data_IF_620100202866
#
_entry.id   IF_620100202866
#
_cell.length_a   1.000
_cell.length_b   1.000
_cell.length_c   1.000
_cell.angle_alpha   90.00
_cell.angle_beta   90.00
_cell.angle_gamma   90.00
#
_symmetry.space_group_name_H-M   'P 1'
#
loop_
_entity.id
_entity.type
_entity.pdbx_description
1 polymer ?
#
# COMPACT_ATOMS: atom_id res chain seq x y z
N UNK A 1 20.94 2.69 -12.68
CA UNK A 1 19.45 2.86 -11.75
C UNK A 1 19.13 1.40 -11.19
N UNK A 2 18.71 1.95 -10.14
CA UNK A 2 18.44 0.70 -9.34
C UNK A 2 17.20 -0.11 -10.10
N UNK A 3 16.59 0.36 -10.54
CA UNK A 3 14.76 0.04 -10.94
C UNK A 3 14.99 -0.81 -12.24
N UNK A 4 16.02 -1.14 -13.43
CA UNK A 4 16.26 -1.63 -14.61
C UNK A 4 17.06 -2.49 -14.35
N UNK A 5 17.95 -2.59 -13.20
CA UNK A 5 19.31 -3.53 -12.56
C UNK A 5 18.88 -4.86 -12.68
N UNK A 6 19.19 -5.89 -13.79
CA UNK A 6 18.78 -7.29 -13.78
C UNK A 6 18.42 -8.06 -12.59
N UNK A 7 19.20 -8.03 -11.20
CA UNK A 7 18.52 -8.36 -10.08
C UNK A 7 17.39 -7.84 -9.78
N UNK A 8 17.37 -6.54 -10.11
CA UNK A 8 15.52 -5.97 -9.35
C UNK A 8 14.63 -6.32 -10.21
N UNK A 9 15.26 -6.90 -11.49
CA UNK A 9 13.90 -7.07 -12.86
C UNK A 9 13.72 -8.71 -12.04
N UNK A 10 14.93 -9.76 -11.64
CA UNK A 10 14.81 -11.37 -11.66
C UNK A 10 13.65 -11.03 -10.58
N UNK A 11 13.72 -10.47 -9.30
CA UNK A 11 13.54 -10.21 -8.44
C UNK A 11 11.70 -9.65 -8.17
N UNK A 12 11.59 -9.26 -9.41
CA UNK A 12 10.22 -8.12 -9.12
C UNK A 12 10.21 -6.96 -7.86
N UNK A 13 11.18 -6.37 -7.74
CA UNK A 13 11.63 -5.95 -6.50
C UNK A 13 10.90 -4.51 -6.66
N UNK A 14 10.32 -3.88 -7.48
CA UNK A 14 9.84 -2.76 -7.87
C UNK A 14 7.91 -3.04 -8.46
N UNK A 15 6.97 -2.57 -8.57
CA UNK A 15 5.75 -3.10 -9.35
C UNK A 15 4.93 -1.52 -9.17
N UNK A 16 4.32 -1.50 -10.06
CA UNK A 16 3.01 0.25 -10.33
C UNK A 16 1.94 -0.21 -10.02
N UNK A 17 1.50 0.62 -9.00
CA UNK A 17 0.29 1.08 -8.34
C UNK A 17 -0.37 2.34 -8.50
N UNK A 18 -1.26 2.31 -9.15
CA UNK A 18 -2.30 3.25 -9.24
C UNK A 18 -1.37 4.80 -9.72
N UNK A 19 -0.55 4.42 -10.99
CA UNK A 19 0.57 5.02 -12.05
C UNK A 19 2.13 5.24 -10.89
N UNK A 20 1.92 4.81 -9.72
CA UNK A 20 3.30 5.09 -9.25
C UNK A 20 4.28 3.92 -8.91
N UNK A 21 5.41 4.16 -9.67
CA UNK A 21 6.90 2.72 -9.18
C UNK A 21 6.72 3.13 -8.05
N UNK A 22 6.59 1.82 -7.20
CA UNK A 22 7.64 1.66 -5.57
C UNK A 22 8.07 0.27 -5.44
N UNK A 23 8.45 0.29 -4.75
CA UNK A 23 8.94 -0.72 -4.26
C UNK A 23 8.08 -2.03 -4.04
N UNK A 24 8.19 -3.16 -4.02
CA UNK A 24 7.20 -4.32 -4.24
C UNK A 24 7.17 -4.77 -2.22
N UNK A 25 6.23 -5.30 -1.55
CA UNK A 25 6.71 -5.80 -0.34
C UNK A 25 7.97 -6.23 0.06
N UNK A 26 8.41 -6.04 1.31
CA UNK A 26 9.57 -7.14 1.54
C UNK A 26 9.14 -7.29 3.12
N UNK A 27 9.67 -8.42 3.67
CA UNK A 27 10.29 -9.47 3.35
C UNK A 27 9.23 -10.42 2.01
N UNK A 28 9.42 -11.36 1.37
CA UNK A 28 8.67 -12.27 0.47
C UNK A 28 8.59 -13.56 0.98
N UNK A 29 7.58 -13.80 2.17
CA UNK A 29 6.67 -14.43 2.78
C UNK A 29 5.93 -15.70 1.80
N UNK A 30 6.77 -16.87 1.84
CA UNK A 30 6.26 -17.73 0.71
C UNK A 30 4.79 -18.13 1.22
N UNK A 31 4.33 -18.28 2.41
CA UNK A 31 3.34 -18.63 3.63
C UNK A 31 1.79 -18.01 3.58
N UNK A 32 2.55 -16.77 3.76
CA UNK A 32 1.27 -15.67 3.74
C UNK A 32 1.90 -14.51 2.49
N UNK A 33 1.55 -14.43 1.93
CA UNK A 33 2.25 -13.47 0.58
C UNK A 33 1.80 -11.81 0.79
N UNK A 34 2.53 -10.95 1.28
CA UNK A 34 2.23 -9.49 1.48
C UNK A 34 1.48 -8.59 0.06
N UNK A 35 0.98 -8.39 0.57
CA UNK A 35 0.20 -7.81 -1.00
C UNK A 35 -0.06 -5.83 -0.61
N UNK A 36 0.32 -4.79 -1.63
CA UNK A 36 -0.43 -3.60 -2.09
C UNK A 36 -2.09 -3.77 -1.97
N UNK A 37 -2.44 -3.09 -0.88
CA UNK A 37 -3.91 -3.39 -0.64
C UNK A 37 -5.18 -2.05 -1.43
N UNK A 38 -3.83 -1.07 -2.37
CA UNK A 38 -4.66 0.11 -2.86
C UNK A 38 -3.80 1.06 -3.32
N UNK A 39 -4.21 2.40 -3.66
CA UNK A 39 -3.78 3.60 -3.65
C UNK A 39 -3.48 4.05 -2.26
N UNK A 40 -2.15 4.99 -2.13
CA UNK A 40 -2.65 6.05 -1.13
C UNK A 40 -3.77 6.72 -0.88
N UNK A 41 -4.58 6.32 0.62
CA UNK A 41 -5.85 7.19 0.78
C UNK A 41 -5.99 8.74 0.64
N UNK A 42 -6.93 9.40 0.37
CA UNK A 42 -6.90 11.31 0.38
C UNK A 42 -7.10 11.25 1.80
N UNK A 43 -6.76 12.51 1.64
CA UNK A 43 -7.35 13.10 3.47
C UNK A 43 -8.64 13.21 3.68
N UNK A 44 -9.15 12.31 4.29
CA UNK A 44 -10.44 11.69 5.32
C UNK A 44 -11.16 11.14 4.69
N UNK A 45 -10.70 9.93 3.61
CA UNK A 45 -11.07 8.80 3.01
C UNK A 45 -11.76 7.89 3.98
N UNK A 46 -11.40 7.94 5.09
CA UNK A 46 -11.54 6.06 5.76
C UNK A 46 -11.93 7.39 7.37
N UNK A 47 -12.42 8.18 7.51
CA UNK A 47 -13.02 9.30 8.87
C UNK A 47 -13.78 8.21 9.43
N UNK A 48 -15.20 8.80 8.87
CA UNK A 48 -16.47 7.98 9.27
C UNK A 48 -16.53 6.93 9.26
N UNK A 49 -15.67 5.98 8.91
CA UNK A 49 -15.56 4.62 8.74
C UNK A 49 -14.50 3.89 10.34
N UNK A 50 -13.64 4.43 10.21
CA UNK A 50 -12.92 4.24 11.83
C UNK A 50 -13.49 4.69 12.72
N UNK A 51 -14.27 6.27 12.55
CA UNK A 51 -15.21 6.73 13.67
C UNK A 51 -16.00 5.47 13.97
N UNK A 52 -17.14 5.00 13.23
CA UNK A 52 -18.29 4.14 13.44
C UNK A 52 -17.68 2.67 13.84
N UNK A 53 -16.55 2.09 13.54
CA UNK A 53 -15.88 1.07 13.86
C UNK A 53 -15.22 1.41 15.42
N UNK A 54 -14.87 2.12 16.20
CA UNK A 54 -14.73 2.69 17.52
C UNK A 54 -15.96 3.04 18.24
N UNK A 55 -16.83 3.11 17.92
CA UNK A 55 -18.16 3.60 18.45
C UNK A 55 -18.10 4.82 18.71
N UNK A 56 -17.54 6.06 17.86
CA UNK A 56 -17.60 7.60 17.94
C UNK A 56 -18.38 8.33 16.68
N UNK A 57 -18.98 9.44 16.58
CA UNK A 57 -19.18 9.88 15.98
C UNK A 57 -18.68 11.32 15.41
N UNK A 58 -18.40 11.66 13.69
CA UNK A 58 -17.50 12.51 13.73
C UNK A 58 -18.06 13.58 14.25
N UNK A 59 -17.42 14.50 15.28
CA UNK A 59 -18.37 16.27 15.09
C UNK A 59 -16.60 17.01 14.64
N UNK A 60 -16.54 16.52 13.28
CA UNK A 60 -15.60 17.81 12.75
C UNK A 60 -16.09 19.34 12.37
N UNK A 61 -15.80 20.29 12.98
CA UNK A 61 -16.86 21.52 12.90
C UNK A 61 -16.27 21.93 11.55
#
# INVERSE_FOLDING_TARGET
PGLEHPHAKARGAFEEVAGVVQPAPAPRFSRTESKIQGPPAYPGEHTDEILAEIGTTGSQG
#
